data_IF_621112878564
#
_entry.id   IF_621112878564
#
_cell.length_a   1.000
_cell.length_b   1.000
_cell.length_c   1.000
_cell.angle_alpha   90.00
_cell.angle_beta   90.00
_cell.angle_gamma   90.00
#
_symmetry.space_group_name_H-M   'P 1'
#
loop_
_entity.id
_entity.type
_entity.pdbx_description
1 polymer ?
#
# COMPACT_ATOMS: atom_id res chain seq x y z
N UNK A 1 -43.11 7.78 -1.27
CA UNK A 1 -42.62 5.96 -1.74
C UNK A 1 -42.60 6.11 -2.85
N UNK A 2 -41.27 6.08 -3.58
CA UNK A 2 -41.23 5.97 -5.23
C UNK A 2 -39.50 6.91 -5.38
N UNK A 3 -38.28 6.56 -4.56
CA UNK A 3 -37.30 6.71 -4.60
C UNK A 3 -35.72 5.47 -3.90
N UNK A 4 -36.58 4.41 -4.29
CA UNK A 4 -35.13 2.71 -3.21
C UNK A 4 -35.18 2.11 -4.39
N UNK A 5 -35.76 1.75 -5.96
CA UNK A 5 -35.79 0.96 -6.53
C UNK A 5 -34.59 1.27 -7.73
N UNK A 6 -33.93 2.35 -7.92
CA UNK A 6 -33.00 2.62 -8.90
C UNK A 6 -31.56 2.44 -8.62
N UNK A 7 -31.13 1.82 -7.17
CA UNK A 7 -29.53 1.86 -6.86
C UNK A 7 -29.29 0.16 -7.30
N UNK A 8 -30.28 -0.75 -7.36
CA UNK A 8 -29.79 -1.84 -7.23
C UNK A 8 -29.60 -2.66 -8.99
N UNK A 9 -29.90 -2.20 -9.58
CA UNK A 9 -30.11 -2.74 -11.28
C UNK A 9 -28.41 -2.31 -11.92
N UNK A 10 -27.71 -1.11 -11.12
CA UNK A 10 -26.37 -1.04 -11.90
C UNK A 10 -24.90 -2.05 -11.70
N UNK A 11 -25.27 -2.61 -10.20
CA UNK A 11 -23.96 -3.63 -9.99
C UNK A 11 -24.37 -5.39 -10.35
N UNK A 12 -25.20 -5.64 -11.36
CA UNK A 12 -25.27 -6.75 -12.27
C UNK A 12 -24.91 -6.94 -13.44
N UNK A 13 -24.54 -5.80 -14.30
CA UNK A 13 -24.38 -5.73 -15.60
C UNK A 13 -22.72 -5.46 -16.09
N UNK A 14 -21.90 -5.74 -14.87
CA UNK A 14 -20.61 -5.58 -15.13
C UNK A 14 -19.57 -6.82 -15.07
N UNK A 15 -20.37 -7.87 -14.80
CA UNK A 15 -19.16 -9.25 -14.90
C UNK A 15 -18.69 -9.46 -16.10
N UNK A 16 -17.64 -8.38 -17.23
CA UNK A 16 -16.78 -9.38 -18.04
C UNK A 16 -16.41 -10.49 -17.24
N UNK A 17 -16.67 -11.36 -18.06
CA UNK A 17 -15.69 -12.82 -17.30
C UNK A 17 -14.60 -13.03 -18.84
N UNK A 18 -13.74 -11.97 -18.18
CA UNK A 18 -12.42 -12.62 -18.41
C UNK A 18 -12.00 -13.75 -18.48
N UNK A 19 -12.15 -15.03 -19.64
CA UNK A 19 -11.76 -16.22 -19.84
C UNK A 19 -10.28 -16.38 -19.74
N UNK A 20 -9.53 -16.33 -18.66
CA UNK A 20 -8.42 -16.74 -18.17
C UNK A 20 -8.44 -18.18 -18.35
N UNK A 21 -7.81 -18.57 -19.94
CA UNK A 21 -8.27 -20.42 -20.78
C UNK A 21 -7.08 -20.82 -19.07
N UNK A 22 -8.24 -22.15 -18.60
CA UNK A 22 -6.92 -22.87 -18.35
C UNK A 22 -6.79 -23.01 -16.85
N UNK A 23 -6.75 -21.73 -15.96
CA UNK A 23 -6.67 -21.73 -14.12
C UNK A 23 -7.66 -21.63 -13.47
N UNK A 24 -7.69 -22.50 -12.59
CA UNK A 24 -9.03 -22.83 -11.47
C UNK A 24 -8.74 -21.44 -10.61
N UNK A 25 -9.66 -20.46 -10.70
CA UNK A 25 -9.79 -19.94 -9.72
C UNK A 25 -10.20 -20.05 -8.42
N UNK A 26 -10.01 -20.12 -7.17
CA UNK A 26 -10.55 -20.41 -5.81
C UNK A 26 -11.61 -19.76 -5.58
N UNK A 27 -12.24 -20.94 -5.11
CA UNK A 27 -13.97 -20.41 -4.43
C UNK A 27 -14.10 -19.23 -3.58
N UNK A 28 -15.24 -18.95 -3.22
CA UNK A 28 -15.25 -17.61 -2.90
C UNK A 28 -15.53 -18.31 -1.26
N UNK A 29 -15.74 -19.36 -0.39
CA UNK A 29 -15.68 -19.77 0.14
C UNK A 29 -14.19 -19.96 1.18
N UNK A 30 -13.60 -20.07 0.42
CA UNK A 30 -12.11 -20.41 0.81
C UNK A 30 -11.64 -19.00 0.74
N UNK A 31 -11.90 -18.19 -0.07
CA UNK A 31 -11.36 -16.88 -0.23
C UNK A 31 -11.61 -16.29 1.42
N UNK A 32 -12.76 -15.99 1.45
CA UNK A 32 -13.44 -15.73 3.36
C UNK A 32 -13.13 -16.17 4.16
N UNK A 33 -12.60 -17.55 3.76
CA UNK A 33 -12.16 -18.42 5.55
C UNK A 33 -10.52 -17.65 5.76
N UNK A 34 -9.68 -17.72 4.69
CA UNK A 34 -8.32 -17.08 4.93
C UNK A 34 -8.41 -16.07 5.08
N UNK A 35 -8.86 -14.81 4.53
CA UNK A 35 -9.29 -13.37 4.63
C UNK A 35 -9.65 -13.01 6.20
N UNK A 36 -10.40 -14.16 6.53
CA UNK A 36 -10.98 -13.90 7.67
C UNK A 36 -9.89 -14.65 8.56
N UNK A 37 -9.19 -15.30 8.52
CA UNK A 37 -7.65 -16.03 8.95
C UNK A 37 -6.79 -14.85 9.33
N UNK A 38 -6.45 -14.32 7.69
CA UNK A 38 -5.99 -13.19 8.28
C UNK A 38 -5.78 -12.01 9.21
N UNK A 39 -6.99 -11.52 8.71
CA UNK A 39 -7.58 -10.65 10.25
C UNK A 39 -7.79 -10.73 11.11
N UNK A 40 -8.06 -11.99 11.78
CA UNK A 40 -8.02 -12.56 13.23
C UNK A 40 -6.45 -12.53 13.87
N UNK A 41 -5.66 -12.85 13.31
CA UNK A 41 -4.24 -13.34 13.39
C UNK A 41 -4.05 -11.96 13.43
N UNK A 42 -4.09 -10.53 12.55
CA UNK A 42 -4.11 -9.31 12.87
C UNK A 42 -4.28 -8.52 14.29
N UNK A 43 -5.80 -8.93 14.06
CA UNK A 43 -6.21 -8.45 15.50
C UNK A 43 -6.23 -8.99 16.87
N UNK A 44 -5.43 -10.24 16.65
CA UNK A 44 -5.05 -10.84 17.77
C UNK A 44 -3.58 -11.02 18.27
N UNK A 45 -2.66 -10.14 16.96
CA UNK A 45 -1.27 -9.81 17.19
C UNK A 45 -0.27 -11.41 17.05
N UNK A 46 -1.27 -12.21 16.30
CA UNK A 46 -0.08 -13.41 16.63
C UNK A 46 1.02 -13.44 15.29
N UNK A 47 1.79 -13.92 15.65
CA UNK A 47 2.92 -14.16 14.41
C UNK A 47 2.67 -14.67 12.97
N UNK A 48 3.10 -14.39 12.06
CA UNK A 48 2.52 -14.48 11.05
C UNK A 48 2.92 -15.98 10.47
N UNK A 49 2.24 -16.52 9.96
CA UNK A 49 1.54 -18.14 9.49
C UNK A 49 1.41 -17.92 7.86
N UNK A 50 2.06 -18.88 7.30
CA UNK A 50 1.77 -19.05 5.72
C UNK A 50 0.64 -19.81 5.87
N UNK A 51 -0.30 -18.88 4.63
CA UNK A 51 -1.38 -19.55 4.32
C UNK A 51 -1.44 -20.64 3.17
N UNK A 52 -0.25 -20.20 2.32
CA UNK A 52 -0.24 -20.50 0.86
C UNK A 52 -0.41 -22.57 0.88
N UNK A 53 0.41 -23.04 2.05
CA UNK A 53 -0.09 -24.45 2.27
C UNK A 53 -1.37 -24.80 1.69
N UNK A 54 -2.74 -24.05 2.38
CA UNK A 54 -3.82 -24.35 2.56
C UNK A 54 -4.48 -24.27 0.73
N UNK A 55 -3.61 -23.58 -0.07
CA UNK A 55 -4.01 -23.67 -1.21
C UNK A 55 -3.75 -24.05 -2.08
N UNK A 56 -4.32 -24.84 -3.29
CA UNK A 56 -4.02 -25.41 -4.44
C UNK A 56 -3.03 -25.05 -5.48
N UNK A 57 -3.36 -23.76 -5.62
CA UNK A 57 -2.40 -22.72 -6.61
C UNK A 57 -2.39 -21.43 -6.10
N UNK A 58 -1.31 -21.39 -4.74
CA UNK A 58 -0.87 -19.84 -4.53
C UNK A 58 0.09 -19.32 -5.29
N UNK A 59 -0.82 -18.73 -6.26
CA UNK A 59 -0.52 -17.65 -7.42
C UNK A 59 -0.70 -16.25 -7.02
N UNK A 60 -0.35 -15.07 -7.83
CA UNK A 60 -0.54 -13.81 -6.87
C UNK A 60 -2.06 -13.58 -7.49
N UNK A 61 -2.33 -13.92 -8.82
CA UNK A 61 -3.87 -13.70 -9.18
C UNK A 61 -4.86 -14.11 -8.04
N UNK A 62 -4.51 -15.80 -7.06
CA UNK A 62 -5.59 -15.76 -6.30
C UNK A 62 -5.23 -15.15 -4.82
N UNK A 63 -4.01 -14.96 -4.95
CA UNK A 63 -3.60 -13.92 -3.29
C UNK A 63 -4.14 -12.40 -3.60
N UNK A 64 -4.47 -11.79 -4.81
CA UNK A 64 -5.69 -10.71 -5.01
C UNK A 64 -6.91 -11.41 -4.92
N UNK A 65 -7.12 -12.09 -5.31
CA UNK A 65 -8.61 -12.26 -5.15
C UNK A 65 -8.96 -12.65 -3.48
N UNK A 66 -7.92 -13.16 -2.48
CA UNK A 66 -8.03 -13.44 -1.04
C UNK A 66 -7.55 -11.91 -0.27
N UNK A 67 -6.73 -10.70 -0.90
CA UNK A 67 -7.30 -9.35 -0.83
C UNK A 67 -8.78 -8.56 -1.45
N UNK A 68 -8.76 -8.87 -2.54
CA UNK A 68 -10.13 -8.36 -2.57
C UNK A 68 -10.81 -8.80 -1.71
N UNK A 69 -11.08 -9.61 -1.20
CA UNK A 69 -12.48 -10.69 0.07
C UNK A 69 -11.88 -9.81 1.31
N UNK A 70 -10.11 -9.19 1.76
CA UNK A 70 -9.99 -8.49 2.83
C UNK A 70 -10.62 -7.24 2.63
N UNK A 71 -10.99 -6.74 1.96
CA UNK A 71 -11.10 -5.15 1.50
C UNK A 71 -12.86 -5.40 1.72
N UNK A 72 -13.23 -6.16 1.19
CA UNK A 72 -14.61 -6.10 1.24
C UNK A 72 -15.08 -6.44 2.33
N UNK A 73 -14.34 -7.07 3.46
CA UNK A 73 -14.80 -7.34 4.75
C UNK A 73 -14.39 -6.34 5.25
N UNK A 74 -13.16 -5.64 5.37
CA UNK A 74 -13.37 -4.48 6.03
C UNK A 74 -14.23 -3.05 5.93
N UNK A 75 -14.60 -3.23 4.42
CA UNK A 75 -15.56 -2.21 3.95
C UNK A 75 -17.00 -2.37 4.69
N UNK A 76 -17.49 -3.70 5.19
CA UNK A 76 -18.26 -4.58 5.56
C UNK A 76 -18.54 -3.77 6.93
N UNK A 77 -17.42 -3.68 7.44
CA UNK A 77 -17.17 -3.07 9.23
C UNK A 77 -17.14 -1.33 9.25
N UNK A 78 -17.21 -1.18 7.84
CA UNK A 78 -17.10 0.27 8.29
C UNK A 78 -16.31 1.34 7.77
N UNK A 79 -14.88 0.48 7.23
CA UNK A 79 -13.96 1.34 6.56
C UNK A 79 -14.08 1.88 5.47
N UNK A 80 -13.15 2.97 4.56
CA UNK A 80 -13.15 3.20 3.60
C UNK A 80 -11.96 2.93 2.94
N UNK A 81 -11.41 2.51 1.75
CA UNK A 81 -10.04 3.01 1.00
C UNK A 81 -10.12 4.36 0.39
N UNK A 82 -8.94 4.94 1.16
CA UNK A 82 -8.46 6.40 0.90
C UNK A 82 -7.48 6.94 0.30
N UNK A 83 -6.73 4.99 0.26
CA UNK A 83 -5.79 5.92 -0.57
C UNK A 83 -5.17 4.00 -0.63
N UNK A 84 -3.57 4.00 -1.42
CA UNK A 84 -3.04 2.88 -1.80
C UNK A 84 -1.79 2.72 -1.90
N UNK A 85 -0.86 1.33 -1.66
CA UNK A 85 0.66 1.08 -1.31
C UNK A 85 1.23 0.50 -2.62
N UNK A 86 2.65 0.85 -2.48
CA UNK A 86 3.08 -0.10 -3.32
C UNK A 86 4.34 -0.60 -2.41
N UNK A 87 4.25 -2.24 -2.92
CA UNK A 87 5.24 -2.62 -1.87
C UNK A 87 6.14 -3.54 -3.21
N UNK A 88 7.32 -3.81 -2.94
CA UNK A 88 8.45 -3.95 -3.46
C UNK A 88 9.17 -3.49 -4.94
N UNK A 89 9.23 -2.55 -4.35
CA UNK A 89 9.97 -1.17 -5.35
C UNK A 89 11.09 -1.17 -5.70
N UNK A 90 11.86 -2.08 -5.38
CA UNK A 90 13.10 -2.18 -6.02
C UNK A 90 13.11 -3.36 -6.12
N UNK A 91 14.38 -3.54 -7.83
CA UNK A 91 14.83 -4.73 -8.07
C UNK A 91 15.20 -5.90 -7.31
N UNK A 92 15.96 -5.74 -6.62
CA UNK A 92 16.73 -6.73 -5.82
C UNK A 92 15.58 -6.99 -4.28
N UNK A 93 14.50 -6.43 -4.17
CA UNK A 93 13.35 -6.90 -3.51
C UNK A 93 12.61 -8.05 -4.43
N UNK A 94 12.22 -7.49 -5.34
CA UNK A 94 11.33 -8.18 -6.45
C UNK A 94 12.32 -9.38 -6.29
N UNK A 95 13.06 -9.41 -6.70
CA UNK A 95 14.28 -10.64 -6.76
C UNK A 95 14.16 -11.78 -5.42
N UNK A 96 14.22 -10.86 -4.57
CA UNK A 96 14.61 -11.29 -3.36
C UNK A 96 12.96 -12.60 -3.23
N UNK A 97 12.02 -11.80 -3.25
CA UNK A 97 10.80 -12.38 -2.94
C UNK A 97 10.70 -13.46 -4.28
N UNK A 98 11.10 -13.61 -5.56
CA UNK A 98 11.09 -14.48 -6.74
C UNK A 98 9.92 -13.69 -7.40
N UNK A 99 9.37 -12.08 -7.96
CA UNK A 99 8.40 -11.64 -8.51
C UNK A 99 9.46 -10.47 -9.28
N UNK A 100 8.40 -10.51 -10.32
CA UNK A 100 9.09 -8.93 -11.26
C UNK A 100 8.41 -7.78 -11.47
N UNK A 101 7.92 -7.95 -10.37
CA UNK A 101 6.88 -6.23 -10.50
C UNK A 101 6.50 -6.22 -9.23
N UNK A 102 6.31 -5.02 -8.58
CA UNK A 102 5.68 -4.39 -7.61
C UNK A 102 4.12 -5.55 -6.90
N UNK A 103 4.29 -5.06 -5.68
CA UNK A 103 2.95 -5.08 -4.89
C UNK A 103 1.84 -4.01 -4.28
N UNK A 104 0.98 -4.90 -4.17
CA UNK A 104 -0.28 -3.67 -3.84
C UNK A 104 -0.87 -3.94 -3.02
N UNK A 105 -1.72 -2.56 -1.92
CA UNK A 105 -2.30 -2.81 -0.75
C UNK A 105 -3.40 -1.66 -0.77
N UNK A 106 -4.63 -1.71 0.01
CA UNK A 106 -4.98 -0.79 0.19
C UNK A 106 -4.95 -0.65 1.21
N UNK A 107 -4.84 0.92 1.48
CA UNK A 107 -5.09 2.05 3.03
C UNK A 107 -6.61 2.51 3.61
N UNK A 108 -6.90 1.91 4.58
CA UNK A 108 -8.31 2.10 5.21
C UNK A 108 -8.19 3.72 6.17
N UNK A 109 -9.14 4.08 5.88
CA UNK A 109 -9.95 5.54 6.38
C UNK A 109 -9.18 5.74 7.81
N UNK A 110 -9.43 4.69 8.70
CA UNK A 110 -9.17 4.43 10.01
C UNK A 110 -7.17 4.74 10.63
N UNK A 111 -7.06 4.45 9.31
CA UNK A 111 -5.53 3.90 9.48
C UNK A 111 -4.89 4.95 8.62
N UNK A 112 -4.93 6.31 8.69
CA UNK A 112 -4.48 7.33 8.29
C UNK A 112 -3.81 8.22 9.46
N UNK A 113 -3.10 8.85 9.58
CA UNK A 113 -2.71 9.57 11.10
C UNK A 113 -2.20 11.30 10.42
N UNK A 114 -2.43 12.16 10.83
CA UNK A 114 -1.39 13.29 10.59
C UNK A 114 -0.21 13.52 11.48
N UNK A 115 0.83 13.91 11.31
CA UNK A 115 2.16 14.44 11.09
C UNK A 115 2.13 15.53 12.88
N UNK A 116 3.02 15.59 14.35
CA UNK A 116 3.33 14.68 14.38
C UNK A 116 2.35 13.00 14.99
N UNK A 117 2.91 11.88 14.47
CA UNK A 117 2.09 11.04 15.41
C UNK A 117 2.62 10.22 16.31
N UNK A 118 1.95 9.79 17.45
CA UNK A 118 2.60 9.38 18.57
C UNK A 118 1.82 7.60 18.27
N UNK A 119 2.79 6.52 18.21
CA UNK A 119 2.11 4.92 18.28
C UNK A 119 2.85 4.15 18.87
N UNK A 120 2.00 3.12 18.99
CA UNK A 120 1.73 2.18 20.35
C UNK A 120 2.54 1.24 20.21
N UNK A 121 3.85 0.94 20.39
CA UNK A 121 4.08 -0.25 19.99
C UNK A 121 3.59 -1.67 20.57
N UNK A 122 2.81 -1.54 21.69
CA UNK A 122 1.88 -2.34 22.48
C UNK A 122 0.84 -3.08 21.41
N UNK A 123 0.63 -2.25 20.73
CA UNK A 123 -0.72 -2.48 19.89
C UNK A 123 -0.50 -3.12 18.42
N UNK A 124 0.86 -3.56 18.45
CA UNK A 124 1.68 -4.21 17.05
C UNK A 124 2.12 -5.43 17.58
N UNK A 125 2.59 -5.84 16.80
CA UNK A 125 3.56 -7.59 16.84
C UNK A 125 4.74 -6.51 16.68
N UNK A 126 5.16 -6.40 15.15
CA UNK A 126 6.37 -6.32 14.69
C UNK A 126 5.98 -4.95 14.07
N UNK A 127 6.24 -4.15 14.51
CA UNK A 127 5.81 -2.69 13.54
C UNK A 127 7.18 -2.03 12.76
N UNK A 128 7.21 -1.95 11.57
CA UNK A 128 8.39 -1.30 10.91
C UNK A 128 7.74 -0.03 10.41
N UNK A 129 8.75 1.13 10.08
CA UNK A 129 8.42 1.99 9.53
C UNK A 129 9.48 2.12 7.95
N UNK A 130 8.33 2.59 6.90
CA UNK A 130 8.88 3.06 5.53
C UNK A 130 8.98 4.57 5.42
N UNK A 131 9.83 4.57 4.69
CA UNK A 131 10.01 6.43 4.55
C UNK A 131 9.62 6.52 3.19
N UNK A 132 8.53 7.56 2.50
CA UNK A 132 7.98 7.24 1.19
C UNK A 132 7.65 8.98 1.27
N UNK A 133 7.56 9.11 -0.23
CA UNK A 133 6.79 9.95 -1.09
C UNK A 133 4.88 9.77 -0.94
N UNK A 134 4.65 9.95 0.04
CA UNK A 134 2.62 9.72 -0.64
C UNK A 134 2.62 10.53 -1.83
N UNK A 135 1.65 10.22 -2.69
CA UNK A 135 1.50 11.30 -3.84
C UNK A 135 0.05 11.20 -3.87
N UNK A 136 -1.14 12.15 -3.63
CA UNK A 136 -2.62 12.26 -3.93
C UNK A 136 -3.12 12.85 -5.23
N UNK A 137 -3.85 12.49 -5.68
CA UNK A 137 -4.65 12.75 -7.13
C UNK A 137 -5.83 13.97 -6.73
N UNK A 138 -5.51 14.93 -7.75
CA UNK A 138 -6.69 15.84 -8.10
C UNK A 138 -7.88 15.55 -9.25
N UNK A 139 -7.22 14.32 -9.61
CA UNK A 139 -8.68 13.97 -10.54
C UNK A 139 -8.25 12.42 -10.90
N UNK A 140 -9.34 11.78 -11.13
CA UNK A 140 -9.68 10.78 -11.55
C UNK A 140 -8.73 9.87 -12.57
N UNK A 141 -7.89 8.25 -12.31
CA UNK A 141 -7.62 7.84 -13.44
C UNK A 141 -8.07 6.68 -14.12
N UNK A 142 -8.93 6.84 -14.65
CA UNK A 142 -10.30 5.95 -15.49
C UNK A 142 -9.67 4.74 -15.88
N UNK A 143 -10.35 3.66 -15.79
CA UNK A 143 -10.34 2.28 -16.30
C UNK A 143 -10.48 2.35 -17.78
N UNK A 144 -10.47 3.27 -18.59
CA UNK A 144 -10.72 2.96 -19.67
C UNK A 144 -10.09 2.41 -21.21
N UNK A 145 -8.97 1.91 -20.47
CA UNK A 145 -7.88 0.90 -21.10
C UNK A 145 -6.81 1.70 -22.27
N UNK A 146 -6.83 2.64 -21.59
CA UNK A 146 -5.65 3.95 -22.11
C UNK A 146 -4.30 3.27 -20.63
N UNK A 147 -3.09 3.11 -21.07
CA UNK A 147 -1.91 2.66 -20.54
C UNK A 147 -1.29 4.23 -19.75
N UNK A 148 -1.36 3.81 -18.76
CA UNK A 148 -1.10 5.05 -17.43
C UNK A 148 0.89 4.53 -17.56
N UNK A 149 1.63 5.62 -17.68
CA UNK A 149 2.56 6.56 -17.60
C UNK A 149 2.61 7.46 -16.45
N UNK A 150 4.61 7.59 -16.22
CA UNK A 150 4.69 8.94 -14.89
C UNK A 150 4.65 10.25 -16.18
N UNK A 151 4.19 10.44 -17.08
CA UNK A 151 4.17 11.43 -18.10
C UNK A 151 2.46 11.68 -18.02
N UNK A 152 1.57 10.99 -18.18
CA UNK A 152 -0.10 10.94 -18.29
C UNK A 152 -0.77 11.15 -17.10
N UNK A 153 0.01 10.48 -15.84
CA UNK A 153 -0.16 10.82 -14.85
C UNK A 153 -0.29 12.25 -14.18
N UNK A 154 0.87 12.47 -14.72
CA UNK A 154 1.55 14.57 -13.82
C UNK A 154 0.45 15.09 -13.66
N UNK A 155 -0.37 15.24 -14.62
CA UNK A 155 -1.71 16.33 -14.67
C UNK A 155 -2.52 15.99 -13.83
N UNK A 156 -2.45 15.06 -13.24
CA UNK A 156 -3.99 14.46 -12.33
C UNK A 156 -3.49 14.45 -10.92
N UNK A 157 -1.60 14.66 -11.04
CA UNK A 157 -1.37 15.01 -9.49
C UNK A 157 -1.70 15.87 -8.49
N UNK A 158 -2.39 15.93 -7.14
CA UNK A 158 -2.78 17.64 -6.96
C UNK A 158 -1.25 18.14 -5.82
N UNK A 159 -0.68 17.02 -4.60
CA UNK A 159 0.20 17.05 -4.19
C UNK A 159 0.95 15.71 -3.64
N UNK A 160 2.28 16.42 -3.35
CA UNK A 160 3.21 15.23 -2.30
C UNK A 160 3.92 15.50 -1.12
N UNK A 161 3.30 14.20 -0.23
CA UNK A 161 3.84 14.63 1.11
C UNK A 161 5.04 13.34 1.64
N UNK A 162 5.75 14.31 2.57
CA UNK A 162 6.99 12.98 3.23
C UNK A 162 6.02 12.36 4.35
N UNK A 163 6.40 10.63 4.13
CA UNK A 163 5.08 9.85 4.79
C UNK A 163 5.84 8.79 5.53
N UNK A 164 5.54 8.32 6.59
CA UNK A 164 5.70 6.61 6.63
C UNK A 164 4.54 6.15 6.43
N UNK A 165 4.61 4.90 6.00
CA UNK A 165 4.37 3.80 5.51
C UNK A 165 4.24 2.73 7.10
N UNK A 166 3.13 2.74 7.66
CA UNK A 166 3.47 1.49 8.77
C UNK A 166 3.24 0.43 8.71
N UNK A 167 4.35 -0.86 8.07
CA UNK A 167 4.29 -2.25 7.78
C UNK A 167 3.73 -3.15 9.26
N UNK A 168 3.28 -3.82 9.48
CA UNK A 168 3.14 -4.95 10.75
C UNK A 168 3.18 -6.56 9.80
N UNK A 169 4.61 -6.94 9.65
CA UNK A 169 5.30 -7.91 9.40
C UNK A 169 5.07 -9.20 10.47
N UNK A 170 4.39 -8.90 11.55
CA UNK A 170 4.12 -9.78 12.68
C UNK A 170 5.36 -10.66 12.73
N UNK A 171 6.25 -10.33 12.76
CA UNK A 171 7.63 -11.64 12.98
C UNK A 171 7.69 -12.41 11.76
N UNK A 172 7.76 -12.14 10.58
CA UNK A 172 7.31 -12.78 9.16
C UNK A 172 8.85 -13.94 9.23
N UNK A 173 9.13 -14.52 9.02
CA UNK A 173 10.21 -15.36 8.35
C UNK A 173 10.54 -14.70 7.06
N UNK A 174 11.41 -14.18 6.96
CA UNK A 174 11.57 -13.96 5.94
C UNK A 174 12.71 -14.41 4.53
N UNK A 175 13.32 -15.60 5.07
CA UNK A 175 14.45 -16.23 4.88
C UNK A 175 12.80 -17.31 4.16
N UNK A 176 11.72 -17.36 4.22
CA UNK A 176 10.73 -18.45 3.50
C UNK A 176 9.57 -17.35 3.13
N UNK A 177 9.52 -16.38 3.29
CA UNK A 177 8.56 -15.22 2.52
C UNK A 177 8.21 -15.49 1.31
N UNK A 178 6.50 -15.60 1.40
CA UNK A 178 5.76 -16.21 0.56
C UNK A 178 4.83 -14.73 -0.48
N UNK A 179 5.08 -14.23 -1.39
CA UNK A 179 4.39 -13.28 -1.70
C UNK A 179 3.46 -13.31 -2.30
N UNK A 180 2.20 -14.59 -2.05
CA UNK A 180 0.97 -14.83 -1.76
C UNK A 180 0.40 -14.76 -0.48
N UNK A 181 0.88 -14.88 0.31
CA UNK A 181 0.87 -14.62 1.69
C UNK A 181 0.37 -13.08 2.00
N UNK A 182 1.62 -12.56 1.37
CA UNK A 182 2.02 -10.59 2.06
C UNK A 182 1.08 -10.09 0.87
N UNK A 183 0.56 -10.39 -0.36
CA UNK A 183 -0.36 -10.00 -0.67
C UNK A 183 -1.93 -10.03 -0.41
N UNK A 184 -2.12 -11.35 -0.05
CA UNK A 184 -3.24 -11.58 0.54
C UNK A 184 -3.66 -11.03 2.68
N UNK A 185 -2.67 -10.96 2.89
CA UNK A 185 -2.84 -9.70 4.10
C UNK A 185 -2.58 -7.97 3.88
N UNK A 186 -3.42 -7.97 2.56
CA UNK A 186 -3.03 -6.70 2.09
C UNK A 186 -1.82 -5.65 2.09
N UNK A 187 -0.66 -6.54 1.76
CA UNK A 187 0.60 -6.41 2.08
C UNK A 187 1.25 -5.61 2.95
N UNK A 188 1.12 -6.14 3.80
CA UNK A 188 1.23 -6.02 5.46
C UNK A 188 0.90 -4.30 5.88
N UNK A 189 -0.07 -3.74 5.07
CA UNK A 189 -0.13 -2.23 5.64
C UNK A 189 -1.38 -2.08 7.07
N UNK A 190 -0.50 -1.31 7.89
CA UNK A 190 -0.81 -1.00 9.58
C UNK A 190 -0.97 0.58 9.08
N UNK A 191 -1.33 0.85 8.23
CA UNK A 191 -1.47 2.30 8.14
C UNK A 191 -0.20 3.57 7.66
N UNK A 192 -0.55 4.84 7.85
CA UNK A 192 -0.13 5.78 7.62
C UNK A 192 0.22 7.12 8.44
N UNK A 193 0.96 7.70 7.97
CA UNK A 193 1.66 8.29 9.17
C UNK A 193 1.83 10.20 8.05
N UNK A 194 1.29 10.90 7.67
CA UNK A 194 0.95 11.67 6.53
C UNK A 194 1.73 13.11 7.21
N UNK A 195 2.89 13.75 6.12
CA UNK A 195 3.27 14.95 6.65
C UNK A 195 2.62 16.17 5.97
N UNK A 196 3.00 17.41 6.30
CA UNK A 196 2.97 18.44 5.39
C UNK A 196 3.14 18.20 3.94
N UNK A 197 1.87 18.20 2.97
CA UNK A 197 2.67 18.78 1.35
C UNK A 197 3.93 19.62 1.13
N UNK A 198 4.40 18.84 -0.05
CA UNK A 198 5.40 19.34 -0.31
C UNK A 198 5.22 20.75 -0.82
N UNK A 199 5.64 21.94 -0.52
CA UNK A 199 5.31 23.55 -1.28
C UNK A 199 6.21 23.35 -3.11
N UNK A 200 5.22 23.81 -3.66
CA UNK A 200 5.78 23.57 -5.02
C UNK A 200 6.30 22.28 -5.43
N UNK A 201 5.88 21.44 -5.15
CA UNK A 201 6.33 19.71 -5.25
C UNK A 201 6.26 19.28 -6.77
N UNK A 202 5.73 20.53 -7.90
CA UNK A 202 6.17 20.17 -9.29
C UNK A 202 7.05 21.07 -9.96
N UNK A 203 7.64 21.48 -8.88
CA UNK A 203 8.74 21.93 -9.30
C UNK A 203 10.69 21.84 -8.66
N UNK A 204 9.89 20.68 -7.83
CA UNK A 204 11.50 19.46 -7.02
C UNK A 204 11.81 18.65 -8.09
N UNK A 205 12.89 18.45 -8.60
CA UNK A 205 13.66 17.38 -8.74
C UNK A 205 13.45 15.82 -7.82
N UNK A 206 11.99 15.53 -8.29
CA UNK A 206 11.59 14.01 -7.56
C UNK A 206 12.14 12.97 -8.19
N UNK A 207 13.40 12.74 -8.60
CA UNK A 207 14.31 11.52 -8.59
C UNK A 207 15.35 11.72 -8.19
N UNK A 208 16.40 13.34 -7.71
CA UNK A 208 17.30 13.31 -7.06
C UNK A 208 17.25 14.18 -5.52
N UNK A 209 16.03 14.34 -5.32
CA UNK A 209 15.82 15.26 -4.30
C UNK A 209 16.19 14.29 -2.94
N UNK A 210 17.22 14.58 -2.26
CA UNK A 210 17.53 13.97 -0.95
C UNK A 210 16.86 13.56 -0.17
N UNK A 211 16.88 12.53 0.87
CA UNK A 211 15.47 11.91 2.02
C UNK A 211 16.39 11.77 2.62
N UNK A 212 16.22 11.49 4.09
CA UNK A 212 16.87 11.39 5.40
C UNK A 212 16.03 10.69 6.60
N UNK A 213 16.35 10.03 7.16
CA UNK A 213 15.62 9.19 7.93
C UNK A 213 16.80 9.74 9.07
N UNK A 214 16.15 9.64 10.26
CA UNK A 214 17.04 10.13 11.67
C UNK A 214 15.93 9.64 12.75
N UNK A 215 16.65 9.15 14.01
CA UNK A 215 16.41 8.48 14.93
C UNK A 215 16.77 9.21 16.24
N UNK A 216 15.78 9.76 17.46
CA UNK A 216 17.01 10.26 18.38
C UNK A 216 17.74 11.44 17.91
N UNK A 217 17.77 12.14 16.77
CA UNK A 217 18.08 13.24 15.99
C UNK A 217 19.93 12.70 15.47
N UNK A 218 20.10 11.56 15.20
CA UNK A 218 20.77 10.65 14.73
C UNK A 218 20.36 10.55 13.54
N UNK A 219 21.31 10.71 12.23
CA UNK A 219 21.07 9.98 10.95
C UNK A 219 21.27 8.48 11.01
N UNK A 220 19.97 7.90 10.75
CA UNK A 220 20.41 6.71 10.13
C UNK A 220 20.41 5.69 8.74
N UNK A 221 19.42 6.95 7.97
CA UNK A 221 19.35 6.34 6.95
C UNK A 221 19.57 7.28 5.76
N UNK A 222 19.97 7.31 4.73
CA UNK A 222 19.55 8.19 3.45
C UNK A 222 19.27 7.65 2.09
N UNK A 223 18.41 8.36 1.07
CA UNK A 223 18.19 8.26 -0.23
C UNK A 223 17.94 9.31 -0.81
N UNK A 224 17.37 9.46 -1.68
CA UNK A 224 16.60 10.31 -2.79
C UNK A 224 15.22 9.95 -3.06
N UNK A 225 14.57 10.56 -3.86
CA UNK A 225 13.03 10.28 -4.07
C UNK A 225 12.58 9.72 -5.22
N UNK A 226 13.75 9.61 -5.31
CA UNK A 226 13.90 8.06 -7.23
C UNK A 226 14.30 7.14 -6.59
N UNK A 227 14.73 6.54 -5.10
CA UNK A 227 15.20 5.22 -5.33
C UNK A 227 13.88 3.98 -5.50
N UNK A 228 12.58 4.49 -5.06
CA UNK A 228 11.68 4.03 -5.40
C UNK A 228 11.17 3.86 -7.08
N UNK A 229 11.60 2.77 -7.90
CA UNK A 229 10.99 2.73 -9.42
C UNK A 229 11.76 3.75 -9.80
N UNK A 230 12.57 4.72 -9.49
CA UNK A 230 13.24 5.67 -10.13
C UNK A 230 12.39 6.51 -10.14
N UNK A 231 10.96 7.31 -9.79
CA UNK A 231 10.39 8.43 -9.88
C UNK A 231 8.77 8.00 -8.81
N UNK A 232 8.60 8.92 -8.20
CA UNK A 232 7.30 8.27 -7.24
C UNK A 232 5.77 8.34 -7.90
N UNK A 233 5.74 8.77 -9.49
CA UNK A 233 4.90 8.77 -10.57
C UNK A 233 5.03 7.60 -11.19
N UNK A 234 6.12 6.73 -11.12
CA UNK A 234 5.84 5.34 -12.03
C UNK A 234 5.38 4.14 -10.62
N UNK A 235 5.19 4.56 -9.16
CA UNK A 235 4.66 3.77 -8.97
C UNK A 235 3.21 3.90 -8.94
N UNK A 236 2.85 5.44 -8.61
CA UNK A 236 1.45 5.99 -9.29
C UNK A 236 0.75 5.27 -10.78
N UNK A 237 1.57 4.79 -11.36
CA UNK A 237 1.27 4.69 -13.28
C UNK A 237 1.36 3.44 -13.30
N UNK A 238 2.01 2.46 -12.11
CA UNK A 238 2.21 1.10 -12.28
C UNK A 238 0.52 0.46 -11.56
N UNK A 239 0.47 1.13 -10.53
CA UNK A 239 -0.54 0.71 -9.61
C UNK A 239 -1.92 0.82 -10.45
N UNK A 240 -1.91 2.15 -11.18
CA UNK A 240 -3.21 2.67 -11.90
C UNK A 240 -3.67 1.45 -13.25
N UNK A 241 -2.05 1.55 -13.84
CA UNK A 241 -2.59 0.26 -14.69
C UNK A 241 -2.86 -1.27 -13.79
N UNK A 242 -2.32 -1.70 -12.64
CA UNK A 242 -2.49 -3.23 -11.85
C UNK A 242 -4.18 -2.58 -11.76
N UNK A 243 -4.64 -2.01 -10.85
CA UNK A 243 -6.09 -1.81 -10.84
C UNK A 243 -7.09 -1.81 -12.19
N UNK A 244 -6.56 -1.22 -12.82
CA UNK A 244 -7.76 -0.99 -14.14
C UNK A 244 -7.33 -2.63 -14.85
N UNK A 245 -6.57 -3.30 -14.77
CA UNK A 245 -6.41 -4.83 -15.05
C UNK A 245 -7.42 -5.55 -14.33
N UNK A 246 -7.71 -5.02 -12.92
CA UNK A 246 -8.72 -5.62 -11.88
C UNK A 246 -9.79 -4.85 -12.48
N UNK A 247 -10.35 -4.09 -12.84
CA UNK A 247 -11.82 -2.97 -12.69
C UNK A 247 -11.34 -2.62 -12.03
N UNK A 248 -10.77 -1.97 -11.38
CA UNK A 248 -10.79 -0.61 -10.56
C UNK A 248 -9.95 0.26 -10.71
N UNK A 249 -10.04 1.99 -10.22
CA UNK A 249 -9.36 2.60 -10.70
C UNK A 249 -9.02 3.44 -9.69
N UNK A 250 -8.27 4.11 -9.85
CA UNK A 250 -7.68 5.56 -8.86
C UNK A 250 -8.49 6.57 -9.27
N UNK A 251 -9.28 7.48 -7.48
CA UNK A 251 -9.76 8.31 -7.73
C UNK A 251 -9.75 9.69 -7.74
N UNK A 252 -9.70 11.01 -7.67
CA UNK A 252 -9.42 12.21 -7.11
C UNK A 252 -9.53 11.89 -5.53
N UNK A 253 -8.54 12.50 -5.01
CA UNK A 253 -8.55 12.46 -3.23
C UNK A 253 -7.90 11.41 -2.72
N UNK A 254 -7.30 10.17 -3.87
CA UNK A 254 -6.95 8.98 -2.96
C UNK A 254 -5.36 9.52 -3.10
N UNK A 255 -4.66 9.06 -2.31
CA UNK A 255 -3.31 8.71 -2.44
C UNK A 255 -2.36 7.27 -2.87
N UNK A 256 -1.28 7.80 -3.06
CA UNK A 256 -0.69 6.61 -3.32
C UNK A 256 0.80 6.47 -2.53
N UNK A 257 1.16 5.58 -1.46
CA UNK A 257 2.64 5.56 -0.86
C UNK A 257 3.34 4.84 -1.79
N UNK A 258 4.22 5.46 -2.52
CA UNK A 258 5.40 4.98 -3.85
C UNK A 258 6.42 4.38 -3.45
N UNK A 259 6.69 3.66 -2.39
CA UNK A 259 7.45 2.98 -2.04
C UNK A 259 8.42 3.45 -0.95
N UNK A 260 9.78 2.74 -0.12
CA UNK A 260 10.67 3.36 1.06
C UNK A 260 11.68 3.38 -0.08
N UNK A 261 12.18 4.59 0.41
CA UNK A 261 13.30 5.40 -0.44
C UNK A 261 14.27 5.41 0.47
N UNK A 262 14.50 4.46 1.91
CA UNK A 262 15.68 4.25 2.92
C UNK A 262 15.54 3.29 3.40
N UNK A 263 16.12 2.01 3.87
CA UNK A 263 15.91 0.78 4.46
C UNK A 263 14.58 1.05 5.73
N UNK A 264 13.73 0.16 5.45
CA UNK A 264 12.69 -0.37 6.86
C UNK A 264 13.38 -0.13 8.04
N UNK A 265 12.78 0.49 8.99
CA UNK A 265 13.45 0.42 10.46
C UNK A 265 12.20 0.45 11.39
N UNK A 266 12.63 -0.57 12.22
CA UNK A 266 11.92 -1.32 13.26
C UNK A 266 12.13 -0.38 14.41
N UNK A 267 11.26 0.05 15.39
CA UNK A 267 11.37 1.33 16.46
C UNK A 267 11.09 1.08 17.06
N UNK A 268 12.23 1.16 18.63
CA UNK A 268 11.86 0.62 19.61
C UNK A 268 11.21 1.80 20.69
N UNK A 269 10.79 1.45 21.68
CA UNK A 269 9.57 2.31 22.62
C UNK A 269 10.88 3.99 23.68
N UNK A 270 10.04 4.87 22.88
CA UNK A 270 10.71 6.07 23.88
C UNK A 270 11.60 6.84 22.16
N UNK A 271 11.64 6.09 20.78
CA UNK A 271 12.33 6.61 20.03
C UNK A 271 11.19 7.95 19.27
N UNK A 272 11.97 8.79 18.76
CA UNK A 272 11.29 10.13 18.08
C UNK A 272 11.78 9.80 16.48
N UNK A 273 11.26 9.56 15.93
CA UNK A 273 11.27 9.26 14.13
C UNK A 273 11.06 10.55 13.41
N UNK A 274 12.28 10.98 12.70
CA UNK A 274 12.21 11.80 11.38
C UNK A 274 12.39 11.56 10.33
N UNK A 275 11.91 11.91 8.90
CA UNK A 275 11.71 11.42 7.83
C UNK A 275 11.88 12.94 7.09
N UNK A 276 12.80 13.12 6.45
CA UNK A 276 12.92 14.29 5.75
C UNK A 276 13.34 14.63 4.20
N UNK A 277 12.29 15.25 3.43
CA UNK A 277 12.69 15.65 2.12
C UNK A 277 13.35 16.61 1.66
N UNK A 278 14.55 16.46 1.50
CA UNK A 278 15.43 17.56 1.33
C UNK A 278 15.20 18.52 2.62
N UNK A 279 14.50 19.92 1.99
CA UNK A 279 14.83 21.04 3.06
C UNK A 279 13.44 21.46 3.24
N UNK A 280 12.59 20.60 1.92
CA UNK A 280 11.18 21.18 1.76
C UNK A 280 9.51 20.51 2.34
N UNK A 281 10.07 19.44 3.54
CA UNK A 281 9.16 19.04 4.16
C UNK A 281 9.84 18.03 5.17
N UNK A 282 9.07 17.32 6.20
CA UNK A 282 9.05 16.18 7.10
C UNK A 282 8.11 15.39 7.19
N UNK A 283 7.96 14.95 7.63
CA UNK A 283 7.11 13.58 8.75
C UNK A 283 7.92 13.10 10.45
N UNK A 284 6.75 13.54 11.39
CA UNK A 284 7.48 13.01 12.49
C UNK A 284 7.17 12.19 13.18
N UNK A 285 6.60 10.98 13.95
CA UNK A 285 6.02 9.74 14.55
C UNK A 285 7.19 9.90 15.47
N UNK A 286 6.37 9.62 16.92
CA UNK A 286 7.22 9.12 18.11
C UNK A 286 6.65 7.61 18.48
N UNK A 287 6.97 7.16 19.66
CA UNK A 287 7.06 5.67 19.74
C UNK A 287 7.02 5.28 21.35
N UNK A 288 5.60 4.77 21.76
CA UNK A 288 5.48 4.50 22.97
C UNK A 288 5.18 2.48 23.40
#
# INVERSE_FOLDING_TARGET
MLCTEHFDQRRSKVRRKTKLKGRKLMDEQQRVEIASAFINELEAKEKHHTMAHQVAEPTLDNAYLIQDTFVDIMLQRGEKVVGWKVALTSKAMQEFCGVDHPLAGAVFSSKVHPSPFQVSLGDHRHLGLECEIAVELSDDLPGDGALYTRDNIAPAVGACYPSFELIEDRDADYDNLNPFDSVSENAWNAGVVMGSPLPNWSALDLVETPTLLEVNGETLGSGRTGDALGHPFEAVAWLANHLNARGRSLQAGEFVMTGSTVITYFPEAGDQVKFSVGTHGSVELSCS
#
